data_IF_660014458112
#
_entry.id   IF_660014458112
#
_cell.length_a   1.000
_cell.length_b   1.000
_cell.length_c   1.000
_cell.angle_alpha   90.00
_cell.angle_beta   90.00
_cell.angle_gamma   90.00
#
_symmetry.space_group_name_H-M   'P 1'
#
loop_
_entity.id
_entity.type
_entity.pdbx_description
1 polymer ?
#
# COMPACT_ATOMS: atom_id res chain seq x y z
N UNK A 1 17.82 -25.84 -14.40
CA UNK A 1 16.93 -24.95 -13.27
C UNK A 1 17.15 -23.65 -14.03
N UNK A 2 16.24 -23.04 -14.80
CA UNK A 2 15.76 -22.13 -15.57
C UNK A 2 14.79 -21.69 -14.26
N UNK A 3 15.56 -20.57 -13.51
CA UNK A 3 14.82 -19.18 -12.96
C UNK A 3 13.71 -17.93 -13.80
N UNK A 4 12.69 -19.24 -13.56
CA UNK A 4 11.57 -17.88 -14.36
C UNK A 4 11.11 -16.91 -13.19
N UNK A 5 12.21 -16.24 -13.93
CA UNK A 5 12.17 -14.63 -13.37
C UNK A 5 10.75 -14.48 -14.11
N UNK A 6 9.61 -14.46 -12.96
CA UNK A 6 8.29 -13.84 -13.71
C UNK A 6 8.37 -12.07 -14.00
N UNK A 7 8.80 -11.90 -14.91
CA UNK A 7 8.63 -10.41 -15.41
C UNK A 7 7.38 -10.05 -15.22
N UNK A 8 6.59 -9.49 -14.24
CA UNK A 8 5.35 -9.40 -14.32
C UNK A 8 5.17 -7.85 -15.12
N UNK A 9 5.32 -8.66 -16.21
CA UNK A 9 4.87 -7.35 -17.67
C UNK A 9 2.97 -7.43 -17.55
N UNK A 10 2.47 -6.46 -17.63
CA UNK A 10 0.83 -6.41 -17.86
C UNK A 10 0.55 -7.34 -18.52
N UNK A 11 0.01 -8.36 -18.08
CA UNK A 11 -0.41 -10.06 -19.37
C UNK A 11 -1.80 -8.74 -20.14
N UNK A 12 -2.12 -9.36 -21.13
CA UNK A 12 -3.45 -9.01 -22.02
C UNK A 12 -4.64 -8.71 -21.18
N UNK A 13 -4.67 -10.06 -19.81
CA UNK A 13 -5.59 -10.17 -18.63
C UNK A 13 -5.68 -9.15 -18.12
N UNK A 14 -4.40 -8.50 -17.09
CA UNK A 14 -4.14 -7.46 -16.66
C UNK A 14 -5.07 -6.42 -17.54
N UNK A 15 -4.89 -5.65 -18.48
CA UNK A 15 -5.58 -4.82 -19.40
C UNK A 15 -7.06 -5.14 -19.34
N UNK A 16 -7.25 -6.31 -19.63
CA UNK A 16 -9.39 -6.05 -19.67
C UNK A 16 -9.49 -5.92 -17.91
N UNK A 17 -8.91 -6.42 -16.98
CA UNK A 17 -9.11 -6.50 -15.88
C UNK A 17 -8.92 -5.29 -15.46
N UNK A 18 -7.93 -4.46 -15.50
CA UNK A 18 -8.52 -2.79 -15.56
C UNK A 18 -9.40 -1.99 -15.52
N UNK A 19 -9.56 -2.50 -17.30
CA UNK A 19 -10.71 -1.67 -18.19
C UNK A 19 -12.12 -2.36 -17.54
N UNK A 20 -12.33 -3.63 -17.05
CA UNK A 20 -13.61 -3.54 -16.42
C UNK A 20 -13.94 -3.48 -15.14
N UNK A 21 -12.86 -3.37 -14.41
CA UNK A 21 -13.03 -3.20 -13.09
C UNK A 21 -12.11 -2.37 -12.32
N UNK A 22 -12.20 -0.96 -13.37
CA UNK A 22 -11.03 0.38 -12.87
C UNK A 22 -11.64 0.89 -11.87
N UNK A 23 -10.63 1.17 -10.75
CA UNK A 23 -11.07 1.52 -9.56
C UNK A 23 -10.57 0.24 -8.52
N UNK A 24 -11.15 -0.79 -9.06
CA UNK A 24 -11.04 -2.47 -7.86
C UNK A 24 -10.11 -3.04 -7.95
N UNK A 25 -9.18 -3.38 -9.09
CA UNK A 25 -7.47 -3.95 -8.85
C UNK A 25 -6.82 -2.93 -8.57
N UNK A 26 -5.86 -3.98 -7.81
CA UNK A 26 -4.80 -3.50 -7.27
C UNK A 26 -4.00 -4.13 -7.08
N UNK A 27 -2.66 -3.98 -7.61
CA UNK A 27 -1.52 -4.89 -7.65
C UNK A 27 -0.75 -5.33 -6.30
N UNK A 28 -0.83 -6.73 -6.30
CA UNK A 28 -0.37 -7.65 -4.87
C UNK A 28 0.74 -7.06 -4.48
N UNK A 29 1.91 -6.61 -5.04
CA UNK A 29 3.15 -5.88 -4.88
C UNK A 29 3.10 -5.04 -4.12
N UNK A 30 1.90 -3.87 -4.36
CA UNK A 30 1.75 -2.86 -3.10
C UNK A 30 1.78 -2.71 -1.79
N UNK A 31 0.90 -4.00 -1.71
CA UNK A 31 0.12 -4.00 -0.48
C UNK A 31 1.52 -4.78 0.58
N UNK A 32 2.48 -5.67 0.00
CA UNK A 32 3.73 -6.26 0.16
C UNK A 32 4.68 -4.91 0.47
N UNK A 33 4.69 -3.89 -0.51
CA UNK A 33 5.33 -2.56 -0.08
C UNK A 33 5.33 -2.31 1.21
N UNK A 34 4.26 -1.64 1.01
CA UNK A 34 3.64 -0.97 2.47
C UNK A 34 3.39 -1.35 3.44
N UNK A 35 3.27 -2.86 3.90
CA UNK A 35 3.70 -3.53 5.01
C UNK A 35 4.68 -3.45 5.79
N UNK A 36 5.94 -3.80 4.85
CA UNK A 36 7.16 -3.49 5.36
C UNK A 36 7.29 -2.53 6.92
N UNK A 37 6.46 -1.00 6.07
CA UNK A 37 6.76 0.02 6.80
C UNK A 37 5.89 -0.11 7.78
N UNK A 38 5.10 -0.68 8.05
CA UNK A 38 3.84 -0.22 9.10
C UNK A 38 2.95 -1.89 9.95
N UNK A 39 2.71 -1.94 11.04
CA UNK A 39 1.65 -2.97 11.80
C UNK A 39 0.50 -2.29 11.97
N UNK A 40 0.05 -2.50 10.47
CA UNK A 40 -1.05 -2.03 10.27
C UNK A 40 -1.80 -3.89 9.61
N UNK A 41 -3.04 -3.57 10.11
CA UNK A 41 -3.98 -4.68 9.34
C UNK A 41 -4.14 -4.87 8.08
N UNK A 42 -3.91 -6.36 7.41
CA UNK A 42 -3.71 -6.07 5.58
C UNK A 42 -5.17 -5.30 5.27
N UNK A 43 -6.10 -5.55 5.66
CA UNK A 43 -7.45 -5.34 5.02
C UNK A 43 -7.52 -3.41 4.61
N UNK A 44 -6.89 -2.67 5.82
CA UNK A 44 -6.86 -1.83 6.04
C UNK A 44 -5.73 -1.12 4.77
N UNK A 45 -4.98 -1.21 4.45
CA UNK A 45 -4.09 -1.24 3.40
C UNK A 45 -4.72 -1.93 2.46
N UNK A 46 -5.37 -2.99 2.07
CA UNK A 46 -5.89 -3.16 0.71
C UNK A 46 -7.05 -2.17 0.69
N UNK A 47 -7.94 -1.40 1.41
CA UNK A 47 -8.93 -0.28 1.54
C UNK A 47 -7.81 0.78 0.93
N UNK A 48 -6.87 1.15 1.62
CA UNK A 48 -6.02 2.19 0.99
C UNK A 48 -5.57 2.29 -0.29
N UNK A 49 -4.94 1.24 -0.33
CA UNK A 49 -4.78 1.13 -2.08
C UNK A 49 -5.64 0.72 -3.04
N UNK A 50 -7.27 0.43 -2.66
CA UNK A 50 -7.80 0.42 -3.54
C UNK A 50 -8.83 1.62 -3.39
N UNK A 51 -8.23 2.33 -2.82
CA UNK A 51 -9.03 4.02 -2.78
C UNK A 51 -8.16 5.13 -3.56
N UNK A 52 -7.00 4.80 -3.27
CA UNK A 52 -5.90 5.39 -4.16
C UNK A 52 -4.94 5.36 -5.66
N UNK A 53 -4.44 3.71 -5.09
CA UNK A 53 -3.42 2.94 -6.04
C UNK A 53 -4.53 1.99 -7.39
N UNK A 54 -5.93 2.43 -7.32
CA UNK A 54 -6.51 1.34 -8.05
C UNK A 54 -6.14 2.07 -9.68
N UNK A 55 -5.15 2.23 -10.21
CA UNK A 55 -4.91 2.71 -11.40
C UNK A 55 -3.84 1.78 -12.02
N UNK A 56 -3.76 1.76 -13.40
CA UNK A 56 -2.81 1.21 -13.70
C UNK A 56 -1.46 1.73 -14.20
N UNK A 57 -1.61 3.29 -14.20
CA UNK A 57 -0.53 4.27 -14.49
C UNK A 57 0.42 4.46 -13.50
N UNK A 58 1.75 3.86 -13.80
CA UNK A 58 2.78 3.94 -12.64
C UNK A 58 2.91 4.99 -11.62
N UNK A 59 2.75 6.71 -12.87
CA UNK A 59 2.40 8.01 -12.01
C UNK A 59 1.41 7.99 -10.51
N UNK A 60 0.25 7.47 -11.23
CA UNK A 60 -0.71 7.87 -10.71
C UNK A 60 -0.71 6.66 -9.03
N UNK A 61 -0.29 5.74 -9.10
CA UNK A 61 0.37 4.36 -8.27
C UNK A 61 1.47 5.30 -7.10
N UNK A 62 2.14 5.74 -7.79
CA UNK A 62 3.29 6.33 -7.04
C UNK A 62 2.72 7.60 -5.95
N UNK A 63 1.81 8.03 -7.01
CA UNK A 63 0.95 9.71 -6.18
C UNK A 63 0.10 9.17 -5.25
N UNK A 64 -0.48 8.05 -5.20
CA UNK A 64 -1.60 7.05 -4.15
C UNK A 64 -0.62 6.53 -3.46
N UNK A 65 0.49 5.80 -3.48
CA UNK A 65 0.88 5.19 -2.42
C UNK A 65 1.65 6.56 -1.16
N UNK A 66 2.01 7.79 -2.10
CA UNK A 66 2.31 8.44 -0.96
C UNK A 66 1.32 9.31 -0.22
N UNK A 67 0.35 9.26 -0.84
CA UNK A 67 -1.25 10.03 0.05
C UNK A 67 -1.79 8.39 0.97
N UNK A 68 -1.31 7.34 0.50
CA UNK A 68 -1.54 6.38 1.41
C UNK A 68 -0.48 6.32 2.83
N UNK A 69 1.04 6.91 2.83
CA UNK A 69 1.62 6.86 3.59
C UNK A 69 1.85 7.61 4.39
N UNK A 70 1.50 8.63 3.85
CA UNK A 70 0.68 10.18 4.71
C UNK A 70 0.07 10.01 5.65
N UNK A 71 -1.11 9.31 5.25
CA UNK A 71 -1.98 8.83 6.30
C UNK A 71 -1.71 7.81 6.69
N UNK A 72 -1.11 6.95 6.72
CA UNK A 72 -0.64 6.04 7.90
C UNK A 72 0.31 6.64 8.86
N UNK A 73 0.98 7.45 8.26
CA UNK A 73 1.72 8.77 9.17
C UNK A 73 1.37 9.26 10.24
N UNK A 74 -0.04 9.91 9.59
CA UNK A 74 -0.98 10.59 10.27
C UNK A 74 -1.99 9.90 11.20
N UNK A 75 -2.05 8.87 11.15
CA UNK A 75 -3.43 8.34 11.79
C UNK A 75 -3.08 6.85 12.30
N UNK A 76 -1.96 6.32 12.02
CA UNK A 76 -0.98 5.52 12.62
C UNK A 76 -0.11 5.68 13.62
N UNK A 77 0.18 5.79 15.03
CA UNK A 77 1.16 6.05 15.91
C UNK A 77 1.68 5.10 16.01
N UNK A 78 2.83 4.97 15.66
CA UNK A 78 3.57 3.78 15.92
C UNK A 78 4.11 3.17 17.11
N UNK A 79 3.38 2.20 17.92
CA UNK A 79 3.90 1.95 19.19
C UNK A 79 5.12 2.19 19.96
N UNK A 80 5.62 2.68 18.88
CA UNK A 80 7.30 2.82 19.63
C UNK A 80 7.12 4.47 20.03
N UNK A 81 6.87 5.36 19.47
CA UNK A 81 6.26 6.68 19.94
C UNK A 81 5.51 7.19 21.18
N UNK A 82 4.31 5.58 21.28
CA UNK A 82 3.45 6.02 22.38
C UNK A 82 3.92 5.79 23.66
N UNK A 83 5.64 4.72 23.85
CA UNK A 83 6.49 4.88 24.69
C UNK A 83 6.75 5.90 25.87
N UNK A 84 6.82 7.22 24.47
CA UNK A 84 7.83 8.46 25.12
C UNK A 84 6.54 9.47 25.99
N UNK A 85 5.17 9.30 24.96
CA UNK A 85 4.62 10.20 26.19
C UNK A 85 3.85 9.98 27.35
N UNK A 86 4.25 8.52 27.84
CA UNK A 86 4.00 8.70 29.11
C UNK A 86 5.07 8.98 30.27
N UNK A 87 6.32 9.33 29.83
CA UNK A 87 7.68 9.96 31.14
C UNK A 87 7.02 11.12 31.66
N UNK A 88 6.83 11.97 30.24
CA UNK A 88 6.81 13.62 31.04
C UNK A 88 5.45 13.86 31.99
N UNK A 89 4.76 12.71 32.58
CA UNK A 89 3.86 13.33 33.46
C UNK A 89 3.71 12.79 34.41
N UNK A 90 5.19 12.71 35.49
CA UNK A 90 5.37 12.07 36.66
C UNK A 90 6.73 13.14 37.12
N UNK A 91 6.47 13.84 37.47
CA UNK A 91 7.16 15.06 37.93
C UNK A 91 6.51 16.33 38.64
#
# INVERSE_FOLDING_TARGET
MTSEETTIGQDGLDQKLTQAFDGKVVRKDLVRKVKVGANVPVFVLEFLLGKYCASSDEMAIQMGLKVVNDTLAENYIRPDEFMKGKSVRSE
#
